data_IF_617877808227
#
_entry.id   IF_617877808227
#
_cell.length_a   1.000
_cell.length_b   1.000
_cell.length_c   1.000
_cell.angle_alpha   90.00
_cell.angle_beta   90.00
_cell.angle_gamma   90.00
#
_symmetry.space_group_name_H-M   'P 1'
#
loop_
_entity.id
_entity.type
_entity.pdbx_description
1 polymer ?
#
# COMPACT_ATOMS: atom_id res chain seq x y z
N UNK A 1 -19.99 -7.64 22.94
CA UNK A 1 -20.09 -6.09 23.06
C UNK A 1 -18.29 -5.37 22.52
N UNK A 2 -17.75 -5.76 21.95
CA UNK A 2 -16.54 -5.31 21.84
C UNK A 2 -16.58 -3.55 21.22
N UNK A 3 -16.15 -2.15 22.35
CA UNK A 3 -16.40 -1.15 21.69
C UNK A 3 -15.37 -0.94 21.12
N UNK A 4 -15.44 -1.03 19.40
CA UNK A 4 -14.80 0.07 18.55
C UNK A 4 -13.63 0.63 19.35
N UNK A 5 -12.41 1.20 19.61
CA UNK A 5 -12.08 2.24 19.99
C UNK A 5 -12.61 3.27 18.82
N UNK A 6 -12.51 4.15 19.95
CA UNK A 6 -13.20 5.69 18.85
C UNK A 6 -12.48 6.72 17.83
N UNK A 7 -11.22 6.10 17.64
CA UNK A 7 -10.52 6.79 16.95
C UNK A 7 -10.68 6.31 15.41
N UNK A 8 -11.15 5.27 14.57
CA UNK A 8 -11.57 4.93 13.34
C UNK A 8 -12.87 5.27 12.88
N UNK A 9 -13.75 6.06 13.79
CA UNK A 9 -14.90 6.79 13.26
C UNK A 9 -14.57 8.20 12.54
N UNK A 10 -13.52 8.72 13.42
CA UNK A 10 -12.66 9.65 13.15
C UNK A 10 -11.97 10.24 11.73
N UNK A 11 -11.32 9.07 10.76
CA UNK A 11 -10.62 9.38 9.64
C UNK A 11 -11.16 10.26 8.71
N UNK A 12 -12.17 9.64 8.31
CA UNK A 12 -13.44 10.49 7.34
C UNK A 12 -13.28 12.05 7.95
N UNK A 13 -13.50 11.71 9.04
CA UNK A 13 -14.64 13.15 9.48
C UNK A 13 -12.79 13.95 9.61
N UNK A 14 -11.65 13.31 9.91
CA UNK A 14 -10.64 14.05 9.99
C UNK A 14 -9.79 14.56 8.81
N UNK A 15 -10.09 13.96 7.56
CA UNK A 15 -9.56 14.26 6.26
C UNK A 15 -10.45 15.20 5.81
N UNK A 16 -11.87 15.23 5.99
CA UNK A 16 -12.80 16.24 5.39
C UNK A 16 -12.35 17.75 6.50
N UNK A 17 -12.29 17.57 8.25
CA UNK A 17 -12.16 18.46 8.97
C UNK A 17 -10.39 19.20 8.30
N UNK A 18 -9.45 18.73 8.06
CA UNK A 18 -8.51 18.65 7.35
C UNK A 18 -8.39 19.64 6.74
N UNK A 19 -9.34 19.07 5.61
CA UNK A 19 -9.25 19.62 4.29
C UNK A 19 -9.92 20.74 3.96
N UNK A 20 -11.17 21.00 4.52
CA UNK A 20 -12.48 22.05 5.26
C UNK A 20 -11.25 23.43 6.54
N UNK A 21 -10.28 22.99 7.29
CA UNK A 21 -9.96 23.84 7.94
C UNK A 21 -8.88 24.52 7.56
N UNK A 22 -7.81 23.73 6.73
CA UNK A 22 -7.13 24.02 5.54
C UNK A 22 -6.95 24.74 5.14
N UNK A 23 -8.02 24.49 4.10
CA UNK A 23 -9.37 25.50 3.27
C UNK A 23 -9.29 26.75 3.21
N UNK A 24 -10.13 27.07 4.74
CA UNK A 24 -10.11 28.43 5.19
C UNK A 24 -8.38 29.06 5.71
N UNK A 25 -7.58 28.86 5.71
CA UNK A 25 -6.13 29.16 5.98
C UNK A 25 -5.35 30.28 5.02
N UNK A 26 -6.44 29.86 3.71
CA UNK A 26 -5.53 30.99 2.81
C UNK A 26 -4.40 30.34 2.45
N UNK A 27 -3.59 29.29 2.77
CA UNK A 27 -2.53 28.81 1.87
C UNK A 27 -2.40 28.46 0.84
N UNK A 28 -1.75 27.88 -0.55
CA UNK A 28 -1.97 27.48 -1.78
C UNK A 28 -2.09 26.09 -1.89
N UNK A 29 -3.25 25.85 -2.88
CA UNK A 29 -3.96 25.02 -3.41
C UNK A 29 -2.49 24.17 -4.69
N UNK A 30 -3.11 23.02 -4.14
CA UNK A 30 -1.92 21.78 -4.43
C UNK A 30 -2.28 22.02 -6.55
N UNK A 31 -1.17 22.82 -7.59
CA UNK A 31 -1.36 22.94 -8.17
C UNK A 31 -0.13 22.50 -9.14
N UNK A 32 -0.41 22.67 -10.56
CA UNK A 32 0.82 22.89 -11.52
C UNK A 32 2.23 23.89 -11.01
N UNK A 33 3.59 22.88 -11.17
CA UNK A 33 3.84 24.29 -10.44
C UNK A 33 4.34 24.92 -12.16
N UNK A 34 4.91 26.63 -11.68
CA UNK A 34 5.89 27.17 -12.66
C UNK A 34 6.35 26.75 -13.41
N UNK A 35 6.67 26.97 -14.81
CA UNK A 35 8.78 26.83 -14.95
C UNK A 35 9.26 26.99 -14.09
N UNK A 36 10.28 25.94 -13.80
CA UNK A 36 11.53 26.24 -13.01
C UNK A 36 12.22 27.27 -13.50
N UNK A 37 12.94 28.23 -12.54
CA UNK A 37 13.65 29.23 -12.45
C UNK A 37 15.20 28.63 -12.67
N UNK A 38 16.22 29.24 -12.85
CA UNK A 38 17.72 28.99 -12.91
C UNK A 38 17.98 28.21 -11.75
N UNK A 39 18.01 28.95 -10.91
CA UNK A 39 18.32 28.00 -9.44
C UNK A 39 17.81 26.98 -9.11
N UNK A 40 16.01 26.86 -9.42
CA UNK A 40 15.31 25.32 -9.04
C UNK A 40 16.31 23.97 -10.40
N UNK A 41 16.66 25.05 -11.07
CA UNK A 41 17.18 23.46 -12.75
C UNK A 41 18.21 23.41 -11.49
N UNK A 42 19.30 24.22 -11.57
CA UNK A 42 20.54 23.74 -10.90
C UNK A 42 20.20 22.82 -9.75
N UNK A 43 19.69 23.44 -8.65
CA UNK A 43 19.43 22.72 -7.80
C UNK A 43 18.66 20.82 -7.64
N UNK A 44 17.97 20.88 -8.87
CA UNK A 44 17.26 19.66 -8.96
C UNK A 44 19.06 19.00 -10.13
N UNK A 45 19.72 19.26 -10.62
CA UNK A 45 21.14 18.68 -11.30
C UNK A 45 21.62 18.31 -10.19
N UNK A 46 22.06 19.28 -9.40
CA UNK A 46 22.60 19.12 -8.17
C UNK A 46 22.18 17.61 -7.48
N UNK A 47 21.10 17.68 -6.80
CA UNK A 47 20.45 16.44 -6.08
C UNK A 47 20.60 14.78 -6.64
N UNK A 48 20.18 15.36 -8.46
CA UNK A 48 20.07 13.99 -9.47
C UNK A 48 21.91 13.35 -9.00
N UNK A 49 22.21 14.06 -9.44
CA UNK A 49 23.85 14.25 -9.47
C UNK A 49 24.59 13.52 -8.39
N UNK A 50 24.23 14.61 -7.02
CA UNK A 50 24.88 13.54 -5.76
C UNK A 50 23.90 12.10 -5.45
N UNK A 51 22.87 11.37 -5.91
CA UNK A 51 21.81 10.98 -6.03
C UNK A 51 22.76 9.72 -6.33
N UNK A 52 23.67 9.68 -7.49
CA UNK A 52 23.74 8.19 -8.66
C UNK A 52 23.70 8.79 -9.71
N UNK A 53 23.10 9.67 -10.17
CA UNK A 53 22.47 10.10 -11.54
C UNK A 53 23.48 10.46 -12.69
N UNK A 54 24.04 9.78 -13.30
CA UNK A 54 25.05 10.19 -14.30
C UNK A 54 24.62 10.66 -15.75
N UNK A 55 23.04 10.43 -15.86
CA UNK A 55 22.72 10.52 -17.08
C UNK A 55 22.68 11.85 -17.55
N UNK A 56 23.04 12.57 -18.47
CA UNK A 56 23.23 14.18 -18.98
C UNK A 56 21.34 14.51 -18.95
N UNK A 57 21.24 16.10 -18.45
CA UNK A 57 19.71 16.13 -18.24
C UNK A 57 19.37 17.09 -19.37
N UNK A 58 18.89 16.61 -20.17
CA UNK A 58 18.07 17.41 -21.69
C UNK A 58 17.31 18.56 -21.16
N UNK A 59 15.67 18.53 -20.16
CA UNK A 59 15.17 19.45 -19.75
C UNK A 59 14.43 19.01 -18.87
N UNK A 60 14.39 20.08 -18.32
CA UNK A 60 13.89 20.32 -16.70
C UNK A 60 12.29 21.22 -17.04
N UNK A 61 11.05 20.65 -17.17
CA UNK A 61 9.71 21.59 -16.73
C UNK A 61 8.72 20.84 -16.15
N UNK A 62 7.57 21.65 -15.98
CA UNK A 62 6.56 21.19 -15.17
C UNK A 62 6.20 19.87 -15.46
N UNK A 63 6.06 19.05 -14.58
CA UNK A 63 5.14 17.64 -14.53
C UNK A 63 3.58 17.89 -14.66
N UNK A 64 2.91 16.98 -15.23
CA UNK A 64 1.30 16.63 -15.20
C UNK A 64 1.07 16.28 -13.64
N UNK A 65 1.90 15.48 -13.12
CA UNK A 65 2.03 15.45 -11.95
C UNK A 65 1.60 16.53 -10.58
N UNK A 66 1.24 17.11 -9.73
CA UNK A 66 1.22 18.22 -9.06
C UNK A 66 2.76 18.31 -8.07
N UNK A 67 2.89 19.44 -7.54
CA UNK A 67 4.37 19.16 -7.03
C UNK A 67 6.00 19.10 -7.30
N UNK A 68 5.74 18.26 -8.70
CA UNK A 68 6.83 18.15 -9.56
C UNK A 68 7.24 18.62 -10.59
N UNK A 69 8.68 18.32 -11.20
CA UNK A 69 9.03 18.63 -12.52
C UNK A 69 9.28 17.28 -12.65
N UNK A 70 9.52 17.42 -14.38
CA UNK A 70 9.26 16.59 -15.19
C UNK A 70 11.07 16.87 -16.12
N UNK A 71 11.80 15.51 -15.26
CA UNK A 71 12.96 15.48 -16.24
C UNK A 71 13.36 14.92 -17.09
N UNK A 72 13.94 15.40 -18.64
CA UNK A 72 14.03 14.25 -19.50
C UNK A 72 15.23 14.10 -19.43
N UNK A 73 15.85 12.94 -19.64
CA UNK A 73 17.21 12.95 -19.59
C UNK A 73 17.42 12.53 -21.14
N UNK A 74 19.01 12.69 -21.63
CA UNK A 74 19.43 12.62 -22.72
C UNK A 74 19.09 11.29 -22.80
N UNK A 75 19.68 10.81 -24.26
CA UNK A 75 19.63 9.55 -25.28
C UNK A 75 20.83 9.11 -24.88
N UNK A 76 20.89 7.80 -24.73
CA UNK A 76 21.54 7.03 -24.46
C UNK A 76 21.87 6.03 -25.58
N UNK A 77 23.29 6.15 -26.02
CA UNK A 77 23.49 5.21 -27.61
C UNK A 77 22.15 5.20 -28.18
N UNK A 78 21.44 6.75 -28.49
CA UNK A 78 20.69 6.93 -29.63
C UNK A 78 19.14 6.77 -29.20
N UNK A 79 18.68 6.25 -27.70
CA UNK A 79 17.57 5.56 -27.55
C UNK A 79 17.01 6.78 -26.11
N UNK A 80 16.02 6.88 -26.52
CA UNK A 80 15.40 7.54 -25.37
C UNK A 80 15.55 7.15 -23.90
N UNK A 81 15.26 8.02 -22.90
CA UNK A 81 15.53 7.48 -21.57
C UNK A 81 14.04 7.28 -21.22
N UNK A 82 13.51 6.80 -20.28
CA UNK A 82 11.89 7.39 -19.49
C UNK A 82 11.91 8.39 -18.99
N UNK A 83 11.53 9.62 -18.36
CA UNK A 83 11.65 10.78 -17.60
C UNK A 83 11.66 10.50 -16.27
N UNK A 84 11.80 11.05 -15.60
CA UNK A 84 12.23 11.43 -14.39
C UNK A 84 11.07 12.44 -13.71
N UNK A 85 10.40 12.12 -12.51
CA UNK A 85 9.74 13.31 -12.07
C UNK A 85 10.45 13.38 -10.65
N UNK A 86 10.83 14.61 -10.46
CA UNK A 86 11.19 14.82 -9.21
C UNK A 86 9.94 16.17 -8.32
N UNK A 87 10.16 16.14 -7.28
CA UNK A 87 9.31 16.59 -6.12
C UNK A 87 10.08 18.25 -6.12
N UNK A 88 9.56 19.13 -6.06
CA UNK A 88 9.79 21.10 -5.82
C UNK A 88 11.15 20.82 -4.77
N UNK A 89 11.03 20.43 -3.48
CA UNK A 89 11.93 20.13 -2.57
C UNK A 89 13.44 19.28 -2.88
N UNK A 90 13.38 18.30 -3.61
CA UNK A 90 13.99 17.34 -4.36
C UNK A 90 13.90 15.97 -3.72
N UNK A 91 13.27 15.88 -2.56
CA UNK A 91 13.12 14.92 -1.68
C UNK A 91 12.88 13.44 -2.59
N UNK A 92 11.68 13.78 -3.41
CA UNK A 92 10.99 12.60 -4.08
C UNK A 92 11.12 12.39 -5.42
N UNK A 93 11.44 11.25 -6.10
CA UNK A 93 11.34 11.11 -7.46
C UNK A 93 10.23 9.79 -8.01
N UNK A 94 10.50 9.86 -9.00
CA UNK A 94 9.21 8.70 -9.86
C UNK A 94 10.14 8.52 -11.27
N UNK A 95 10.44 7.20 -11.54
CA UNK A 95 11.24 6.75 -12.67
C UNK A 95 9.83 6.31 -13.58
N UNK A 96 9.27 7.14 -14.82
CA UNK A 96 8.12 6.50 -15.47
C UNK A 96 7.69 7.63 -16.80
N UNK A 97 6.83 7.00 -17.45
CA UNK A 97 6.09 7.75 -18.57
C UNK A 97 4.64 8.00 -17.20
N UNK A 98 4.15 9.26 -17.62
CA UNK A 98 2.84 9.26 -17.38
C UNK A 98 2.09 9.23 -18.23
N UNK A 99 0.70 8.36 -18.49
CA UNK A 99 -0.43 8.29 -19.59
C UNK A 99 -1.01 8.65 -19.63
N UNK A 100 -1.82 9.75 -20.23
CA UNK A 100 -3.07 10.25 -20.78
C UNK A 100 -4.08 9.37 -20.52
N UNK A 101 -5.25 9.76 -19.26
CA UNK A 101 -6.06 9.06 -18.72
C UNK A 101 -7.37 9.15 -20.33
N UNK A 102 -7.73 8.21 -21.01
CA UNK A 102 -8.95 8.42 -21.94
C UNK A 102 -10.62 8.91 -21.37
N UNK A 103 -10.44 8.88 -19.85
CA UNK A 103 -11.68 9.01 -19.50
C UNK A 103 -11.82 10.50 -19.81
N UNK A 104 -13.49 10.26 -19.76
CA UNK A 104 -13.94 12.09 -20.04
C UNK A 104 -13.91 12.83 -18.38
N UNK A 105 -13.57 14.15 -17.81
CA UNK A 105 -13.60 14.65 -16.79
C UNK A 105 -15.26 14.90 -16.60
N UNK A 106 -15.46 14.39 -15.65
CA UNK A 106 -17.15 14.30 -15.16
C UNK A 106 -17.27 14.91 -13.39
N UNK A 107 -16.54 14.97 -13.38
CA UNK A 107 -15.76 15.74 -11.69
C UNK A 107 -15.14 16.44 -11.69
N UNK A 108 -14.79 17.59 -10.83
CA UNK A 108 -14.09 18.43 -10.17
C UNK A 108 -13.77 17.79 -9.20
N UNK A 109 -12.07 17.89 -8.45
CA UNK A 109 -11.97 16.62 -7.35
C UNK A 109 -12.07 18.10 -6.14
N UNK A 110 -12.56 17.85 -4.83
CA UNK A 110 -12.19 19.05 -4.34
C UNK A 110 -10.74 19.47 -4.26
N UNK A 111 -10.68 20.84 -3.57
CA UNK A 111 -9.65 21.16 -3.10
C UNK A 111 -9.02 21.07 -2.19
N UNK A 112 -7.67 20.27 -1.99
CA UNK A 112 -6.90 19.82 -0.94
C UNK A 112 -5.39 20.87 -1.21
N UNK A 113 -5.17 21.03 0.24
CA UNK A 113 -3.61 21.31 0.53
C UNK A 113 -2.86 20.38 -0.07
N UNK A 114 -1.42 20.86 -0.34
CA UNK A 114 -0.51 19.89 0.61
C UNK A 114 -0.48 19.87 1.98
N UNK A 115 -0.16 18.66 1.80
CA UNK A 115 -0.16 17.67 3.28
C UNK A 115 0.74 16.14 3.49
N UNK A 116 2.28 16.42 3.55
CA UNK A 116 3.08 15.14 4.04
C UNK A 116 2.26 14.77 5.45
N UNK A 117 1.37 15.38 5.97
CA UNK A 117 0.60 14.85 7.01
C UNK A 117 -0.14 13.61 6.71
N UNK A 118 -0.48 13.64 5.68
CA UNK A 118 -1.61 12.72 5.50
C UNK A 118 -0.67 11.55 4.61
N UNK A 119 0.54 11.23 4.20
CA UNK A 119 1.20 10.20 3.91
C UNK A 119 0.29 9.18 4.39
N UNK A 120 0.15 8.23 3.63
CA UNK A 120 0.20 6.72 3.57
C UNK A 120 -1.41 6.44 4.49
N UNK A 121 -2.28 7.75 4.69
CA UNK A 121 -3.93 7.89 4.91
C UNK A 121 -4.51 7.88 3.33
N UNK A 122 -5.39 7.24 3.75
CA UNK A 122 -6.84 7.12 2.73
C UNK A 122 -7.67 8.41 2.18
N UNK A 123 -7.67 8.64 1.08
CA UNK A 123 -8.20 9.71 0.86
C UNK A 123 -9.65 10.06 1.00
N UNK A 124 -10.05 11.37 1.43
CA UNK A 124 -11.73 11.83 1.68
C UNK A 124 -12.49 10.93 0.63
N UNK A 125 -13.65 10.79 1.01
CA UNK A 125 -14.96 10.19 0.42
C UNK A 125 -15.05 11.24 -0.97
N UNK A 126 -15.28 12.53 -0.67
CA UNK A 126 -14.99 13.16 -1.53
C UNK A 126 -13.88 13.13 -2.95
N UNK A 127 -12.79 13.14 -2.68
CA UNK A 127 -11.90 12.76 -3.49
C UNK A 127 -11.66 11.35 -4.19
N UNK A 128 -12.32 10.52 -3.69
CA UNK A 128 -12.37 9.17 -3.89
C UNK A 128 -13.75 8.80 -4.93
N UNK A 129 -14.94 9.31 -5.02
CA UNK A 129 -16.41 9.76 -5.86
C UNK A 129 -15.51 10.61 -7.00
N UNK A 130 -14.87 11.44 -6.91
CA UNK A 130 -13.97 12.44 -7.84
C UNK A 130 -13.22 11.54 -8.80
N UNK A 131 -12.72 10.83 -8.34
CA UNK A 131 -11.33 10.02 -8.68
C UNK A 131 -11.72 8.67 -9.56
N UNK A 132 -12.64 8.02 -8.79
CA UNK A 132 -13.77 7.04 -9.44
C UNK A 132 -14.14 7.89 -10.90
N UNK A 133 -15.01 8.94 -10.90
CA UNK A 133 -15.76 9.80 -12.01
C UNK A 133 -15.08 9.83 -12.76
N UNK A 134 -14.29 10.47 -12.90
CA UNK A 134 -13.25 10.81 -13.83
C UNK A 134 -12.22 9.43 -14.56
N UNK A 135 -12.27 8.67 -13.75
CA UNK A 135 -11.79 6.90 -14.31
C UNK A 135 -12.58 6.06 -15.23
N UNK A 136 -13.66 6.52 -15.56
CA UNK A 136 -14.91 5.96 -16.17
C UNK A 136 -14.16 4.90 -17.15
N UNK A 137 -13.69 4.87 -17.90
CA UNK A 137 -12.99 4.00 -18.99
C UNK A 137 -11.95 2.85 -18.88
N UNK A 138 -11.38 3.56 -17.74
CA UNK A 138 -10.57 2.49 -16.92
C UNK A 138 -11.06 0.64 -15.98
N UNK A 139 -11.54 0.32 -16.99
CA UNK A 139 -12.09 -1.11 -16.61
C UNK A 139 -11.96 -2.01 -15.23
N UNK A 140 -10.07 -1.87 -14.92
CA UNK A 140 -9.49 -2.13 -13.78
C UNK A 140 -9.63 -1.28 -12.57
N UNK A 141 -10.23 0.38 -13.09
CA UNK A 141 -10.54 1.21 -11.94
C UNK A 141 -12.27 1.10 -11.45
N UNK A 142 -12.10 0.22 -10.39
CA UNK A 142 -13.50 -0.39 -10.02
C UNK A 142 -14.04 0.63 -8.80
N UNK A 143 -15.14 0.40 -8.16
CA UNK A 143 -16.02 0.98 -6.97
C UNK A 143 -15.19 0.22 -5.65
N UNK A 144 -14.29 -0.88 -6.18
CA UNK A 144 -13.30 -1.19 -4.74
C UNK A 144 -11.84 -0.86 -4.88
N UNK A 145 -11.51 -0.34 -5.79
CA UNK A 145 -9.84 0.38 -6.07
C UNK A 145 -9.89 1.65 -4.67
N UNK A 146 -8.90 1.57 -3.76
CA UNK A 146 -8.57 2.00 -2.67
C UNK A 146 -7.84 3.53 -3.02
N UNK A 147 -7.75 4.50 -2.68
CA UNK A 147 -7.14 5.59 -2.72
C UNK A 147 -6.54 6.24 -1.54
N UNK A 148 -4.63 6.48 -1.64
CA UNK A 148 -4.18 7.19 -0.88
C UNK A 148 -3.37 8.33 -0.51
N UNK A 149 -3.13 9.15 -0.01
CA UNK A 149 -2.27 10.35 -0.03
C UNK A 149 -0.89 9.68 0.16
N UNK A 150 0.09 10.44 -1.23
CA UNK A 150 1.41 10.09 -0.77
C UNK A 150 2.23 11.22 0.07
N UNK A 151 3.37 11.75 0.11
CA UNK A 151 4.39 11.94 0.39
C UNK A 151 4.55 13.40 -0.56
N UNK A 152 4.01 13.01 -1.55
CA UNK A 152 4.07 14.04 -2.39
C UNK A 152 2.95 14.65 -2.89
N UNK A 153 2.75 16.36 -2.31
CA UNK A 153 1.32 17.26 -2.57
C UNK A 153 0.77 16.78 -3.81
N UNK A 154 -0.80 16.04 -4.13
CA UNK A 154 -1.16 16.23 -5.32
C UNK A 154 -1.01 15.16 -6.02
N UNK A 155 -0.03 14.09 -5.70
CA UNK A 155 -0.11 12.47 -5.74
C UNK A 155 -0.68 11.91 -4.84
N UNK A 156 -1.64 10.58 -6.09
CA UNK A 156 -2.15 10.10 -5.00
C UNK A 156 -1.76 8.47 -5.55
N UNK A 157 -1.61 7.82 -4.76
CA UNK A 157 -1.63 6.35 -4.71
C UNK A 157 -2.86 5.85 -4.78
N UNK A 158 -2.80 4.53 -5.85
CA UNK A 158 -3.97 4.07 -6.10
C UNK A 158 -3.96 2.69 -5.93
N UNK A 159 -4.67 1.48 -5.65
CA UNK A 159 -4.43 0.32 -5.79
C UNK A 159 -5.93 -0.30 -6.49
N UNK A 160 -5.73 -1.76 -7.52
CA UNK A 160 -7.02 -2.09 -8.22
C UNK A 160 -7.35 -3.19 -7.11
N UNK A 161 -8.67 -3.40 -7.15
CA UNK A 161 -8.87 -4.77 -6.17
C UNK A 161 -8.29 -6.06 -6.73
N UNK A 162 -7.81 -6.11 -7.74
CA UNK A 162 -6.70 -7.45 -8.61
C UNK A 162 -5.21 -6.93 -7.85
N UNK A 163 -4.87 -6.40 -6.94
CA UNK A 163 -3.67 -5.42 -6.30
C UNK A 163 -2.71 -4.84 -7.17
N UNK A 164 -3.43 -4.11 -8.52
CA UNK A 164 -2.55 -3.42 -9.14
C UNK A 164 -2.05 -1.98 -8.83
N UNK A 165 -0.94 -1.77 -7.89
CA UNK A 165 -0.73 -0.44 -7.41
C UNK A 165 -0.74 0.63 -8.99
N UNK A 166 -0.81 1.55 -8.76
CA UNK A 166 -1.01 3.16 -9.70
C UNK A 166 -0.42 4.47 -8.81
N UNK A 167 -0.15 5.73 -9.84
CA UNK A 167 0.07 6.61 -9.06
C UNK A 167 -0.94 7.49 -10.52
N UNK A 168 -1.11 8.38 -9.61
CA UNK A 168 -2.53 9.53 -10.86
C UNK A 168 -2.30 10.88 -9.63
N UNK A 169 -3.02 11.61 -10.15
CA UNK A 169 -3.11 13.48 -9.85
C UNK A 169 -4.40 13.64 -9.44
N UNK A 170 -4.70 14.70 -8.53
CA UNK A 170 -6.16 14.43 -8.25
C UNK A 170 -7.09 14.89 -8.62
N UNK A 171 -7.17 15.01 -10.16
CA UNK A 171 -7.91 15.04 -10.79
C UNK A 171 -8.24 13.85 -11.99
N UNK A 172 -7.48 12.54 -11.76
CA UNK A 172 -7.11 11.56 -12.54
C UNK A 172 -6.88 11.71 -13.08
N UNK A 173 -6.03 12.54 -14.14
CA UNK A 173 -5.68 13.25 -15.83
C UNK A 173 -4.92 12.25 -16.66
N UNK A 174 -3.73 11.78 -15.35
CA UNK A 174 -2.70 10.96 -15.62
C UNK A 174 -2.78 9.79 -14.91
N UNK A 175 -1.69 8.70 -15.57
CA UNK A 175 -1.62 7.71 -14.73
C UNK A 175 -0.05 7.12 -14.51
N UNK A 176 0.18 6.44 -14.13
CA UNK A 176 1.33 5.62 -14.21
C UNK A 176 1.81 4.65 -12.80
N UNK A 177 2.26 3.47 -13.36
CA UNK A 177 2.50 2.18 -12.35
C UNK A 177 3.84 2.67 -11.74
N UNK A 178 4.61 3.95 -11.97
CA UNK A 178 5.90 3.73 -11.12
C UNK A 178 5.78 4.16 -9.85
N UNK A 179 6.63 4.41 -9.31
CA UNK A 179 7.19 3.89 -7.76
C UNK A 179 7.65 5.63 -7.20
N UNK A 180 7.32 5.73 -6.32
CA UNK A 180 7.79 6.93 -5.18
C UNK A 180 8.87 6.81 -4.28
N UNK A 181 10.24 7.12 -4.79
CA UNK A 181 11.23 6.87 -4.39
C UNK A 181 12.14 7.67 -3.34
N UNK A 182 12.96 7.83 -2.43
CA UNK A 182 13.08 8.98 -1.56
C UNK A 182 14.69 9.16 -2.05
N UNK A 183 15.09 10.66 -1.94
CA UNK A 183 16.50 10.98 -1.43
C UNK A 183 16.83 11.65 -0.52
N UNK A 184 17.48 10.48 0.34
CA UNK A 184 17.64 11.20 1.66
C UNK A 184 19.36 11.68 1.87
N UNK A 185 20.12 12.71 2.46
CA UNK A 185 21.20 12.58 2.30
C UNK A 185 21.94 12.21 1.17
N UNK A 186 21.09 13.08 0.36
CA UNK A 186 22.10 12.91 -1.25
C UNK A 186 22.47 11.60 -1.84
N UNK A 187 21.30 10.84 -1.75
CA UNK A 187 21.36 9.27 -1.91
C UNK A 187 19.89 8.79 -1.89
N UNK A 188 19.67 7.73 -3.04
CA UNK A 188 18.90 7.33 -3.28
C UNK A 188 18.42 6.36 -2.00
N UNK A 189 17.23 6.56 -1.55
CA UNK A 189 16.88 5.46 -0.32
C UNK A 189 15.75 4.10 -0.47
N UNK A 190 15.48 4.38 -1.70
CA UNK A 190 14.53 2.98 -1.73
C UNK A 190 12.82 3.73 -2.33
N UNK A 191 12.01 3.08 -1.36
CA UNK A 191 10.82 3.41 -1.41
C UNK A 191 10.43 4.84 0.05
N UNK A 192 9.34 5.36 -0.02
CA UNK A 192 8.71 5.78 0.98
C UNK A 192 8.68 5.04 2.28
N UNK A 193 9.33 4.61 2.44
CA UNK A 193 9.44 3.73 4.14
C UNK A 193 7.68 4.15 5.39
N UNK A 194 8.08 5.60 5.11
CA UNK A 194 6.76 6.11 6.00
C UNK A 194 5.41 5.93 5.38
N UNK A 195 5.45 6.32 4.22
CA UNK A 195 4.13 5.89 3.69
C UNK A 195 3.86 4.40 3.72
N UNK A 196 4.94 3.53 3.18
CA UNK A 196 4.48 1.94 3.17
C UNK A 196 4.11 1.53 4.97
N UNK A 197 4.50 2.31 5.91
CA UNK A 197 4.20 1.97 8.01
C UNK A 197 2.74 2.46 7.84
N UNK A 198 2.62 3.35 7.86
CA UNK A 198 1.56 4.39 7.94
C UNK A 198 0.18 3.66 7.09
N UNK A 199 0.72 3.36 6.00
CA UNK A 199 -0.74 2.93 4.61
C UNK A 199 -0.76 1.54 5.70
N UNK A 200 0.31 0.50 5.82
CA UNK A 200 0.06 -0.87 5.94
C UNK A 200 -0.54 -0.68 7.23
N UNK A 201 -0.29 -0.16 8.43
CA UNK A 201 -0.81 0.60 9.54
C UNK A 201 -2.19 0.17 10.19
N UNK A 202 -2.26 1.17 8.47
CA UNK A 202 -4.16 1.81 8.81
C UNK A 202 -4.39 0.58 7.85
N UNK A 203 -4.41 0.12 6.85
CA UNK A 203 -5.05 -1.35 6.45
C UNK A 203 -5.04 -2.62 7.33
N UNK A 204 -4.42 -2.66 8.33
CA UNK A 204 -3.96 -3.66 9.46
C UNK A 204 -5.18 -3.32 10.54
N UNK A 205 -5.13 -2.21 10.75
CA UNK A 205 -6.15 -1.70 11.38
C UNK A 205 -7.73 -1.43 11.36
N UNK A 206 -7.94 -2.39 10.25
CA UNK A 206 -9.05 -2.04 9.72
C UNK A 206 -9.34 -3.69 8.69
N UNK A 207 -8.93 -4.50 9.17
CA UNK A 207 -8.95 -6.26 9.29
C UNK A 207 -10.16 -6.21 10.66
N UNK A 208 -10.79 -7.16 9.74
CA UNK A 208 -11.78 -7.43 10.63
C UNK A 208 -11.18 -8.62 11.53
N UNK A 209 -11.07 -8.79 12.67
CA UNK A 209 -10.46 -9.68 13.43
C UNK A 209 -11.32 -11.21 13.63
N UNK A 210 -12.63 -11.20 12.63
CA UNK A 210 -13.26 -12.74 13.30
C UNK A 210 -13.11 -13.04 11.86
N UNK A 211 -12.02 -12.38 10.99
CA UNK A 211 -11.61 -13.08 9.81
C UNK A 211 -10.25 -13.27 9.72
N UNK A 212 -9.91 -13.26 10.82
CA UNK A 212 -8.44 -13.68 10.87
C UNK A 212 -8.34 -14.71 11.59
N UNK A 213 -6.82 -15.86 11.21
CA UNK A 213 -6.77 -17.08 11.76
C UNK A 213 -5.83 -16.48 13.18
N UNK A 214 -5.80 -16.57 13.91
CA UNK A 214 -5.06 -15.89 15.31
C UNK A 214 -4.61 -17.18 16.29
N UNK A 215 -2.96 -17.04 16.01
CA UNK A 215 -2.32 -17.91 17.50
C UNK A 215 -2.19 -17.03 18.23
N UNK A 216 -2.42 -17.01 19.19
CA UNK A 216 -2.05 -16.32 20.35
C UNK A 216 -0.31 -16.89 21.03
N UNK A 217 0.30 -15.70 21.72
CA UNK A 217 1.08 -15.80 22.23
C UNK A 217 0.94 -17.19 23.90
N UNK A 218 1.89 -17.41 24.02
CA UNK A 218 1.98 -18.53 25.53
C UNK A 218 2.31 -17.56 26.16
N UNK A 219 1.86 -17.56 27.30
CA UNK A 219 2.13 -16.58 28.64
C UNK A 219 2.52 -15.23 28.00
N UNK A 220 3.18 -14.42 28.34
CA UNK A 220 3.29 -13.23 28.55
C UNK A 220 3.53 -12.86 26.82
N UNK A 221 2.86 -11.89 26.55
CA UNK A 221 2.52 -11.77 24.90
C UNK A 221 3.20 -10.15 24.78
N UNK A 222 4.70 -10.77 23.91
CA UNK A 222 5.55 -9.52 23.89
C UNK A 222 5.23 -8.85 22.39
N UNK A 223 5.07 -9.28 21.49
CA UNK A 223 4.77 -9.00 20.51
C UNK A 223 4.06 -9.55 19.58
N UNK A 224 3.06 -8.80 18.76
CA UNK A 224 2.13 -8.86 17.99
C UNK A 224 2.42 -8.91 15.93
N UNK A 225 2.12 -9.70 15.30
CA UNK A 225 2.28 -9.98 13.63
C UNK A 225 1.27 -10.14 13.10
N UNK A 226 0.98 -9.70 11.75
CA UNK A 226 0.35 -9.83 10.65
C UNK A 226 1.01 -10.39 9.65
N UNK A 227 0.50 -11.81 9.23
CA UNK A 227 1.32 -12.57 8.46
C UNK A 227 0.10 -12.80 7.10
N UNK A 228 0.30 -11.96 5.97
CA UNK A 228 0.00 -12.77 4.76
C UNK A 228 0.28 -14.43 4.28
N UNK A 229 -0.81 -15.21 3.85
CA UNK A 229 0.35 -16.39 4.17
C UNK A 229 -0.83 -16.91 2.92
N UNK A 230 0.21 -18.21 2.12
CA UNK A 230 -0.74 -19.50 0.99
C UNK A 230 -0.55 -20.71 2.01
N UNK A 231 -1.68 -21.38 1.76
CA UNK A 231 -1.31 -23.20 1.89
C UNK A 231 -0.36 -23.70 1.35
N UNK A 232 -0.29 -22.96 0.43
CA UNK A 232 0.58 -23.52 -1.19
C UNK A 232 1.71 -23.35 -1.47
N UNK A 233 2.38 -22.86 -0.82
CA UNK A 233 3.46 -21.76 -0.32
C UNK A 233 4.34 -22.36 0.56
N UNK A 234 5.61 -22.95 -0.12
CA UNK A 234 6.43 -23.77 1.12
C UNK A 234 7.20 -23.00 2.28
N UNK A 235 7.19 -22.20 1.96
CA UNK A 235 8.18 -21.18 3.45
C UNK A 235 7.20 -20.68 4.47
N UNK A 236 5.75 -19.82 3.91
CA UNK A 236 4.61 -20.15 4.90
C UNK A 236 4.39 -21.70 5.66
N UNK A 237 4.74 -22.78 4.88
CA UNK A 237 4.58 -23.91 5.57
C UNK A 237 5.54 -24.10 6.61
N UNK A 238 6.86 -23.49 6.20
CA UNK A 238 8.04 -23.46 7.26
C UNK A 238 7.50 -22.54 8.57
N UNK A 239 7.15 -21.51 8.05
CA UNK A 239 7.01 -20.77 9.44
C UNK A 239 5.75 -21.27 9.91
N UNK A 240 4.78 -21.77 9.67
CA UNK A 240 3.78 -22.17 10.36
C UNK A 240 4.24 -23.47 11.18
N UNK A 241 5.18 -24.48 10.64
CA UNK A 241 5.60 -25.69 11.46
C UNK A 241 6.02 -24.89 12.59
N UNK A 242 6.90 -23.94 12.49
CA UNK A 242 7.48 -23.10 14.25
C UNK A 242 6.79 -21.99 14.71
N UNK A 243 5.24 -22.61 14.34
CA UNK A 243 4.34 -21.46 15.21
C UNK A 243 4.28 -21.52 16.78
N UNK A 244 4.23 -23.04 16.94
CA UNK A 244 4.43 -23.14 18.75
C UNK A 244 5.68 -22.57 19.20
N UNK A 245 6.77 -22.74 18.51
CA UNK A 245 7.99 -21.52 18.87
C UNK A 245 7.71 -20.46 18.96
N UNK A 246 6.77 -19.70 17.99
CA UNK A 246 6.76 -18.48 18.11
C UNK A 246 6.02 -17.85 18.86
N UNK A 247 4.85 -18.47 19.72
CA UNK A 247 4.00 -18.50 20.41
C UNK A 247 4.73 -18.41 21.98
N UNK A 248 5.55 -19.70 21.61
CA UNK A 248 5.99 -19.75 23.16
C UNK A 248 6.94 -18.72 23.68
N UNK A 249 8.12 -18.22 22.55
CA UNK A 249 8.26 -16.48 22.56
C UNK A 249 7.61 -15.43 22.96
N UNK A 250 6.55 -15.45 23.44
CA UNK A 250 5.51 -14.29 23.58
C UNK A 250 4.67 -13.79 22.50
N UNK A 251 5.54 -14.64 21.01
CA UNK A 251 4.56 -13.64 19.42
C UNK A 251 3.01 -14.31 19.37
N UNK A 252 2.19 -13.14 19.52
CA UNK A 252 1.36 -13.44 18.60
C UNK A 252 0.94 -13.02 17.26
N UNK A 253 0.73 -14.49 16.54
CA UNK A 253 0.23 -14.35 14.90
C UNK A 253 -0.77 -14.20 14.37
N UNK A 254 -1.27 -13.15 13.98
CA UNK A 254 -2.61 -12.95 13.07
C UNK A 254 -2.28 -13.02 11.81
N UNK A 255 -2.85 -14.21 11.29
CA UNK A 255 -3.00 -14.72 9.77
C UNK A 255 -3.93 -14.19 9.18
N UNK A 256 -3.84 -13.67 8.15
CA UNK A 256 -4.47 -12.88 7.04
C UNK A 256 -4.30 -13.82 5.76
N UNK A 257 -5.50 -14.86 5.28
CA UNK A 257 -5.31 -15.38 4.46
C UNK A 257 -5.06 -14.63 3.05
N UNK A 258 -3.90 -15.39 1.84
CA UNK A 258 -3.76 -14.50 0.92
C UNK A 258 -3.07 -15.41 -0.34
N UNK A 259 -4.14 -16.21 -0.77
CA UNK A 259 -3.69 -16.58 -1.78
C UNK A 259 -3.71 -16.29 -3.26
N UNK A 260 -2.02 -16.66 -3.30
CA UNK A 260 -1.33 -16.15 -4.08
C UNK A 260 -1.33 -17.13 -5.81
N UNK A 261 -1.18 -18.48 -5.03
CA UNK A 261 -1.20 -19.38 -6.23
C UNK A 261 -2.89 -19.95 -5.99
N UNK A 262 -3.34 -20.31 -7.80
CA UNK A 262 -4.75 -20.80 -8.71
C UNK A 262 -5.32 -21.53 -7.60
N UNK A 263 -4.00 -22.94 -7.14
CA UNK A 263 -4.97 -23.90 -6.28
C UNK A 263 -5.61 -23.24 -4.87
N UNK A 264 -4.55 -22.30 -4.64
CA UNK A 264 -5.01 -22.44 -2.87
C UNK A 264 -6.00 -21.48 -3.11
N UNK A 265 -6.80 -20.70 -3.86
CA UNK A 265 -7.90 -19.94 -4.39
C UNK A 265 -9.25 -20.52 -3.57
N UNK A 266 -9.69 -21.89 -3.77
CA UNK A 266 -10.77 -22.69 -3.64
C UNK A 266 -10.42 -22.96 -2.40
N UNK A 267 -9.73 -23.50 -1.67
CA UNK A 267 -9.57 -24.20 -0.43
C UNK A 267 -9.34 -23.46 0.78
N UNK A 268 -8.73 -21.82 0.40
CA UNK A 268 -8.53 -21.13 1.43
C UNK A 268 -10.07 -20.36 1.59
N UNK A 269 -10.99 -20.46 0.81
CA UNK A 269 -12.17 -19.54 0.99
C UNK A 269 -12.58 -20.44 1.41
N UNK A 270 -12.42 -21.82 1.40
CA UNK A 270 -13.57 -22.76 2.35
C UNK A 270 -13.06 -22.94 3.67
N UNK A 271 -11.43 -23.10 3.92
CA UNK A 271 -11.24 -22.53 5.18
C UNK A 271 -11.76 -21.40 5.67
N UNK A 272 -12.04 -20.65 5.01
CA UNK A 272 -12.26 -18.79 5.73
C UNK A 272 -14.02 -19.54 5.79
N UNK A 273 -14.86 -20.00 5.26
CA UNK A 273 -16.12 -20.13 5.20
C UNK A 273 -16.63 -21.03 6.58
N UNK A 274 -15.41 -21.95 7.13
CA UNK A 274 -15.96 -21.72 8.60
C UNK A 274 -16.12 -21.10 9.70
N UNK A 275 -16.87 -20.90 10.48
CA UNK A 275 -17.70 -19.78 11.09
C UNK A 275 -16.76 -19.86 13.01
N UNK A 276 -16.81 -21.07 12.89
CA UNK A 276 -16.25 -21.15 14.29
C UNK A 276 -14.44 -21.34 13.75
N UNK A 277 -13.87 -20.43 15.20
CA UNK A 277 -12.71 -19.79 14.91
C UNK A 277 -11.49 -21.27 15.53
N UNK A 278 -12.07 -21.62 16.21
CA UNK A 278 -11.56 -23.15 16.66
C UNK A 278 -11.23 -23.88 15.13
N UNK A 279 -12.18 -24.68 14.44
CA UNK A 279 -12.23 -24.97 13.74
C UNK A 279 -11.90 -24.74 12.29
N UNK A 280 -11.72 -23.07 11.99
CA UNK A 280 -11.22 -22.71 11.12
C UNK A 280 -9.64 -22.91 10.83
N UNK A 281 -9.16 -22.47 12.70
CA UNK A 281 -7.98 -23.00 13.14
C UNK A 281 -6.93 -24.39 12.66
N UNK A 282 -8.03 -24.90 13.24
CA UNK A 282 -7.62 -26.70 12.74
C UNK A 282 -7.49 -26.81 11.33
N UNK A 283 -8.34 -26.73 10.63
CA UNK A 283 -8.31 -26.47 9.06
C UNK A 283 -7.44 -25.92 8.47
N UNK A 284 -7.39 -24.59 8.76
CA UNK A 284 -5.41 -24.31 8.20
C UNK A 284 -4.13 -24.90 8.74
N UNK A 285 -4.37 -25.43 9.98
CA UNK A 285 -3.42 -26.22 10.78
C UNK A 285 -3.03 -27.38 9.41
N UNK A 286 -3.98 -28.05 8.99
CA UNK A 286 -4.30 -29.58 8.40
C UNK A 286 -3.47 -29.16 6.62
N UNK A 287 -4.15 -27.99 6.04
CA UNK A 287 -4.03 -27.34 4.75
C UNK A 287 -2.39 -27.23 4.73
N UNK A 288 -1.88 -26.54 6.05
CA UNK A 288 -0.30 -26.04 6.24
C UNK A 288 0.56 -27.44 5.72
N UNK A 289 0.02 -28.67 6.60
CA UNK A 289 0.64 -29.76 6.06
C UNK A 289 0.92 -30.40 5.08
N UNK A 290 0.01 -29.77 4.35
CA UNK A 290 -0.24 -30.16 3.09
C UNK A 290 -1.44 -31.27 2.49
N UNK A 291 -2.34 -31.80 4.02
CA UNK A 291 -3.59 -32.02 3.59
C UNK A 291 -4.68 -31.75 3.20
N UNK A 292 -5.55 -32.56 2.27
CA UNK A 292 -6.50 -31.59 2.02
C UNK A 292 -7.67 -31.48 3.08
N UNK A 293 -8.16 -29.76 3.02
CA UNK A 293 -9.39 -29.92 4.21
C UNK A 293 -10.77 -29.55 3.06
N UNK A 294 -11.52 -30.42 3.03
CA UNK A 294 -12.62 -30.82 2.09
C UNK A 294 -14.18 -30.19 3.28
N UNK A 295 -13.68 -28.75 3.47
CA UNK A 295 -15.23 -27.49 4.16
C UNK A 295 -16.14 -27.25 2.70
N UNK A 296 -17.35 -27.25 3.32
CA UNK A 296 -18.47 -26.93 2.47
C UNK A 296 -18.60 -25.42 3.28
N UNK A 297 -18.74 -24.62 2.32
CA UNK A 297 -19.11 -23.03 2.18
C UNK A 297 -20.95 -23.21 2.28
N UNK A 298 -21.64 -23.64 3.54
CA UNK A 298 -22.74 -23.83 3.56
C UNK A 298 -23.18 -22.67 4.59
N UNK A 299 -23.65 -22.10 4.04
CA UNK A 299 -24.32 -20.25 4.78
C UNK A 299 -23.92 -19.40 3.56
N UNK A 300 -22.82 -19.54 3.00
CA UNK A 300 -23.04 -18.26 1.50
C UNK A 300 -23.39 -18.42 0.54
N UNK A 301 -23.83 -17.64 -0.58
CA UNK A 301 -24.40 -18.21 -1.84
C UNK A 301 -23.67 -18.54 -3.08
N UNK A 302 -22.45 -17.92 -2.57
CA UNK A 302 -20.94 -18.13 -3.86
C UNK A 302 -19.79 -18.02 -2.63
N UNK A 303 -19.21 -19.22 -3.46
CA UNK A 303 -17.72 -19.22 -3.02
C UNK A 303 -17.11 -17.72 -2.71
N UNK A 304 -17.93 -16.96 -3.73
CA UNK A 304 -16.95 -15.51 -3.49
C UNK A 304 -17.67 -14.60 -2.74
N UNK A 305 -18.44 -14.99 -1.97
CA UNK A 305 -19.29 -14.40 -0.71
C UNK A 305 -18.36 -14.69 0.57
N UNK A 306 -16.97 -15.61 0.48
CA UNK A 306 -16.36 -15.85 1.80
C UNK A 306 -16.08 -14.68 2.48
N UNK A 307 -15.87 -14.80 3.77
CA UNK A 307 -15.30 -13.93 4.08
C UNK A 307 -13.54 -13.25 4.16
N UNK A 308 -13.38 -14.41 3.61
CA UNK A 308 -11.70 -14.25 2.62
C UNK A 308 -11.77 -12.95 1.75
N UNK A 309 -12.63 -12.77 1.14
CA UNK A 309 -12.66 -12.36 -0.63
C UNK A 309 -12.77 -10.88 0.13
N UNK A 310 -13.48 -10.13 1.32
CA UNK A 310 -13.59 -8.73 2.18
C UNK A 310 -12.06 -8.81 2.42
N UNK A 311 -11.50 -9.26 3.12
CA UNK A 311 -9.97 -9.46 3.68
C UNK A 311 -9.20 -8.93 2.58
N UNK A 312 -9.12 -10.12 1.63
CA UNK A 312 -8.53 -9.98 0.48
C UNK A 312 -8.53 -8.34 -0.34
N UNK A 313 -9.46 -7.75 -0.27
CA UNK A 313 -9.76 -6.27 -0.87
C UNK A 313 -8.87 -5.87 -0.02
N UNK A 314 -9.26 -5.56 0.99
CA UNK A 314 -8.44 -4.84 2.24
C UNK A 314 -7.43 -5.30 2.10
N UNK A 315 -6.61 -6.36 2.24
CA UNK A 315 -4.87 -6.74 2.22
C UNK A 315 -4.37 -6.35 0.97
N UNK A 316 -5.33 -5.76 -0.14
CA UNK A 316 -4.53 -5.69 -1.73
C UNK A 316 -3.49 -4.58 -1.04
N UNK A 317 -3.77 -3.41 -0.28
CA UNK A 317 -3.39 -2.00 -0.39
C UNK A 317 -2.15 -2.33 0.82
N UNK A 318 -1.79 -3.44 0.97
CA UNK A 318 -0.66 -4.20 1.37
C UNK A 318 0.70 -4.53 0.48
N UNK A 319 0.04 -4.59 -0.76
CA UNK A 319 0.85 -5.10 -1.95
C UNK A 319 1.97 -6.32 -1.91
N UNK A 320 1.21 -7.53 -1.79
CA UNK A 320 1.89 -8.50 -0.89
C UNK A 320 2.19 -9.06 -2.12
N UNK A 321 3.83 -9.03 -2.76
CA UNK A 321 4.56 -9.21 -3.70
C UNK A 321 5.00 -11.41 -3.19
N UNK A 322 4.85 -11.40 -2.20
CA UNK A 322 5.48 -12.69 -2.13
C UNK A 322 4.77 -13.41 -0.39
N UNK A 323 4.91 -14.06 -0.34
CA UNK A 323 4.10 -14.82 0.82
C UNK A 323 4.95 -15.96 1.64
N UNK A 324 5.36 -16.20 3.18
CA UNK A 324 4.49 -15.22 3.56
C UNK A 324 5.41 -13.92 4.30
N UNK A 325 4.58 -13.03 3.71
CA UNK A 325 4.50 -11.34 3.99
C UNK A 325 4.56 -11.13 5.59
N UNK A 326 5.26 -10.73 6.22
CA UNK A 326 4.98 -10.73 8.06
C UNK A 326 5.50 -8.95 7.91
N UNK A 327 3.80 -8.21 9.20
CA UNK A 327 4.10 -6.84 9.44
C UNK A 327 3.86 -6.63 10.58
N UNK A 328 4.14 -6.04 11.36
CA UNK A 328 4.36 -5.26 12.85
C UNK A 328 3.05 -5.34 12.71
N UNK A 329 2.56 -4.79 14.17
CA UNK A 329 1.52 -4.38 14.26
C UNK A 329 1.82 -2.69 14.54
N UNK A 330 2.43 -1.87 14.57
CA UNK A 330 3.01 -0.52 13.79
C UNK A 330 3.06 -0.73 12.46
N UNK A 331 2.54 -1.37 11.65
CA UNK A 331 3.08 -1.69 10.07
C UNK A 331 4.02 -1.35 9.29
N UNK A 332 5.30 -1.70 10.11
CA UNK A 332 6.37 -2.10 9.69
C UNK A 332 6.89 -3.48 8.97
N UNK A 333 6.61 -3.38 7.41
CA UNK A 333 7.06 -4.72 7.07
C UNK A 333 8.70 -5.44 7.40
N UNK A 334 8.80 -6.96 7.73
CA UNK A 334 9.66 -7.76 7.83
C UNK A 334 10.18 -7.82 6.21
N UNK A 335 11.10 -7.23 5.93
CA UNK A 335 11.77 -7.48 4.78
C UNK A 335 12.69 -8.27 4.58
N UNK A 336 12.85 -9.60 4.75
CA UNK A 336 13.56 -10.33 4.53
C UNK A 336 12.71 -11.44 5.02
N UNK A 337 13.31 -13.09 4.64
CA UNK A 337 13.08 -14.50 4.71
C UNK A 337 12.86 -14.89 6.19
N UNK A 338 11.87 -15.18 7.06
CA UNK A 338 11.70 -15.61 7.89
C UNK A 338 12.40 -16.38 9.02
N UNK A 339 13.25 -17.11 8.14
CA UNK A 339 14.75 -17.56 8.57
C UNK A 339 15.51 -16.56 9.21
N UNK A 340 15.59 -15.38 8.61
CA UNK A 340 16.45 -14.27 8.92
C UNK A 340 16.99 -13.96 10.27
N UNK A 341 18.09 -14.23 10.68
CA UNK A 341 18.36 -14.24 12.26
C UNK A 341 17.91 -12.69 12.70
N UNK A 342 17.90 -11.88 11.84
CA UNK A 342 17.11 -10.22 12.32
C UNK A 342 15.56 -10.72 12.97
N UNK A 343 14.94 -11.69 12.85
CA UNK A 343 13.61 -11.78 12.49
C UNK A 343 12.90 -11.24 13.88
N UNK A 344 13.79 -12.10 15.03
CA UNK A 344 13.24 -11.63 16.68
C UNK A 344 13.81 -10.74 17.66
N UNK A 345 15.39 -9.94 16.39
CA UNK A 345 15.64 -8.73 16.54
C UNK A 345 14.56 -7.60 16.47
N UNK A 346 14.26 -7.75 15.13
CA UNK A 346 12.61 -6.59 14.42
C UNK A 346 11.65 -6.73 15.26
N UNK A 347 11.44 -7.85 15.94
CA UNK A 347 10.39 -7.36 16.91
C UNK A 347 10.66 -7.19 18.48
N UNK A 348 11.98 -6.78 18.58
CA UNK A 348 12.92 -6.71 20.17
C UNK A 348 12.67 -7.91 20.83
N UNK A 349 12.69 -8.59 20.60
CA UNK A 349 12.78 -10.07 21.15
C UNK A 349 13.87 -10.78 21.58
N UNK A 350 15.10 -10.61 22.23
CA UNK A 350 16.45 -11.37 22.67
C UNK A 350 15.85 -12.43 22.99
#
# INVERSE_FOLDING_TARGET
MLLATPALADLDAFNDAYDKLVLSSGTATVGQLPPPSTAQKQKIQQVLIGAGMAAPIADIVPSKLPSMYQVTLAAQGGQPQPPLHISADGQYILQGVLQDNPSPKQSTPPTAKPSQMLSGMPVSASLRESLLANSSQLKNITSDASFYHTAVPGVIWGITVEGMPFLTNMDASVFTNAEISVIKNGQFSGLDSQFEQRKNQYILSKLNEDDLVVYPATGAEKAVIYVATDINCPYCRIMHNDMQQLNNKGITVKVIGFPVYDESQIPMRQIWCETDKAARRQALDTAMQGEEVNLSCNGFNDINDSPLVASQQLAAGLVVDATPAIYREDGVPFQAPYSDPNFFPFLGIN
#
